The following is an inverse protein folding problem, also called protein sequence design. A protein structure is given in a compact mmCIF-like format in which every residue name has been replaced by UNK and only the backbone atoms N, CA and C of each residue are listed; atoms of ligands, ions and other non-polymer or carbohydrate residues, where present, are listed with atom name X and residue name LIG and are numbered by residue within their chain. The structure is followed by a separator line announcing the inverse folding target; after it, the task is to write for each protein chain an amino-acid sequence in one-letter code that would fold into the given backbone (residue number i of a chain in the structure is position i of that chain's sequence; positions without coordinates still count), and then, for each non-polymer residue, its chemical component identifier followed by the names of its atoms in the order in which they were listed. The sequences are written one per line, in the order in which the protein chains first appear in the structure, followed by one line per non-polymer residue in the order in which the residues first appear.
data_IF_216291250864
#
_entry.id   IF_216291250864
#
_cell.length_a   1.000
_cell.length_b   1.000
_cell.length_c   1.000
_cell.angle_alpha   90.00
_cell.angle_beta   90.00
_cell.angle_gamma   90.00
#
_symmetry.space_group_name_H-M   'P 1'
#
loop_
_entity.id
_entity.type
_entity.pdbx_description
1 polymer ?
#
# COMPACT_ATOMS: atom_id res chain seq x y z
N UNK A 1 -8.44 0.15 -14.57
CA UNK A 1 -9.06 0.55 -13.39
C UNK A 1 -10.12 1.37 -13.25
N UNK A 2 -10.69 2.56 -13.54
CA UNK A 2 -11.47 3.45 -13.25
C UNK A 2 -12.63 2.93 -14.11
N UNK A 3 -12.13 3.10 -15.38
CA UNK A 3 -13.49 2.66 -16.54
C UNK A 3 -13.92 1.13 -16.29
N UNK A 4 -13.17 0.31 -15.74
CA UNK A 4 -13.27 -1.22 -15.28
C UNK A 4 -14.26 -0.83 -13.80
N UNK A 5 -14.23 -0.34 -13.08
CA UNK A 5 -15.03 0.29 -11.50
C UNK A 5 -16.70 0.55 -12.39
N UNK A 6 -16.26 1.47 -13.54
CA UNK A 6 -17.87 1.78 -13.84
C UNK A 6 -18.43 1.23 -14.61
N UNK A 7 -18.03 -0.04 -15.20
CA UNK A 7 -18.96 -1.05 -15.94
C UNK A 7 -18.96 -2.61 -15.29
N UNK A 8 -17.65 -2.80 -13.85
CA UNK A 8 -17.98 -3.93 -13.88
C UNK A 8 -19.36 -5.33 -12.95
N UNK A 9 -19.28 -6.08 -12.91
CA UNK A 9 -20.08 -7.27 -12.17
C UNK A 9 -19.26 -6.79 -10.59
N UNK A 10 -19.74 -6.11 -9.64
CA UNK A 10 -19.76 -6.30 -8.48
C UNK A 10 -19.58 -7.70 -7.93
N UNK A 11 -20.33 -8.43 -7.85
CA UNK A 11 -20.04 -9.79 -7.47
C UNK A 11 -18.74 -10.87 -8.00
N UNK A 12 -18.42 -10.82 -8.99
CA UNK A 12 -17.16 -11.00 -9.37
C UNK A 12 -15.93 -10.64 -8.29
N UNK A 13 -16.02 -8.96 -8.38
CA UNK A 13 -15.26 -8.24 -7.41
C UNK A 13 -15.02 -8.67 -5.91
N UNK A 14 -16.06 -8.88 -5.63
CA UNK A 14 -16.63 -9.55 -4.26
C UNK A 14 -16.29 -10.93 -4.07
N UNK A 15 -16.18 -11.84 -4.91
CA UNK A 15 -15.64 -12.70 -4.64
C UNK A 15 -14.19 -13.64 -4.25
N UNK A 16 -13.80 -12.62 -6.01
CA UNK A 16 -12.08 -12.37 -5.98
C UNK A 16 -11.22 -11.75 -4.50
N UNK A 17 -11.87 -10.61 -3.77
CA UNK A 17 -11.29 -9.99 -2.62
C UNK A 17 -11.81 -11.24 -1.60
N UNK A 18 -12.76 -11.93 -1.19
CA UNK A 18 -13.03 -12.42 -0.42
C UNK A 18 -12.54 -13.52 -0.60
N UNK A 19 -11.95 -14.25 -1.74
CA UNK A 19 -10.97 -15.37 -1.86
C UNK A 19 -9.85 -14.99 -1.52
N UNK A 20 -9.05 -13.40 -1.32
CA UNK A 20 -7.66 -12.70 -0.60
C UNK A 20 -8.11 -12.49 1.13
N UNK A 21 -9.10 -12.82 1.50
CA UNK A 21 -9.56 -13.11 2.84
C UNK A 21 -10.19 -11.67 3.22
N UNK A 22 -10.53 -10.59 1.96
CA UNK A 22 -11.24 -9.54 2.23
C UNK A 22 -12.40 -9.97 2.52
N UNK A 23 -13.38 -8.94 4.07
CA UNK A 23 -14.34 -9.32 5.01
C UNK A 23 -15.96 -8.32 4.23
N UNK A 24 -15.21 -7.15 4.09
CA UNK A 24 -16.22 -6.67 3.23
C UNK A 24 -15.82 -5.61 2.22
N UNK A 25 -16.71 -5.15 1.27
CA UNK A 25 -16.05 -4.35 0.35
C UNK A 25 -16.31 -2.91 0.28
N UNK A 26 -15.48 -2.14 1.77
CA UNK A 26 -15.66 -1.14 2.65
C UNK A 26 -14.17 -0.91 2.20
N UNK A 27 -14.09 0.68 2.27
CA UNK A 27 -13.09 0.95 2.56
C UNK A 27 -11.84 0.88 3.60
N UNK A 28 -11.99 0.60 4.97
CA UNK A 28 -11.05 0.24 5.08
C UNK A 28 -10.80 -1.04 5.57
N UNK A 29 -11.20 -2.41 4.61
CA UNK A 29 -10.84 -3.32 4.38
C UNK A 29 -10.24 -3.76 2.80
N UNK A 30 -10.57 -3.18 1.96
CA UNK A 30 -10.29 -2.59 0.97
C UNK A 30 -8.62 -1.71 0.59
N UNK A 31 -8.82 -1.23 1.11
CA UNK A 31 -7.71 0.34 0.79
C UNK A 31 -6.97 0.39 2.28
N UNK A 32 -7.16 0.18 3.36
CA UNK A 32 -6.29 0.17 4.17
C UNK A 32 -5.99 -0.95 4.96
N UNK A 33 -6.50 -2.29 4.91
CA UNK A 33 -5.94 -3.37 5.31
C UNK A 33 -5.62 -4.42 4.29
N UNK A 34 -6.21 -4.75 2.82
CA UNK A 34 -5.80 -5.58 1.77
C UNK A 34 -4.60 -4.64 0.42
N UNK A 35 -5.04 -3.06 0.88
CA UNK A 35 -3.65 -2.63 -0.23
C UNK A 35 -2.43 -2.16 0.80
N UNK A 36 -2.70 -1.19 1.97
CA UNK A 36 -1.57 -0.61 2.13
C UNK A 36 -0.90 -1.65 3.53
N UNK A 37 -1.96 -2.28 4.36
CA UNK A 37 -1.05 -2.90 5.42
C UNK A 37 -0.49 -4.49 4.71
N UNK A 38 -1.26 -5.15 3.71
CA UNK A 38 -0.25 -5.93 2.78
C UNK A 38 1.34 -5.42 2.21
N UNK A 39 0.93 -4.62 1.99
CA UNK A 39 1.78 -3.83 1.04
C UNK A 39 3.15 -3.32 2.70
N UNK A 40 2.72 -2.66 3.44
CA UNK A 40 3.91 -2.59 4.62
C UNK A 40 4.29 -3.67 4.89
N UNK A 41 3.61 -4.80 5.47
CA UNK A 41 4.37 -6.33 5.93
C UNK A 41 5.11 -7.05 4.54
N UNK A 42 4.78 -6.85 3.28
CA UNK A 42 5.52 -7.04 2.12
C UNK A 42 7.16 -6.52 2.21
N UNK A 43 7.21 -5.51 2.59
CA UNK A 43 7.87 -4.29 2.59
C UNK A 43 9.23 -4.31 3.93
N UNK A 44 8.56 -5.37 5.32
CA UNK A 44 9.04 -5.29 6.21
C UNK A 44 9.65 -7.25 6.08
N UNK A 45 9.46 -7.75 5.42
CA UNK A 45 9.73 -8.91 4.44
C UNK A 45 10.36 -9.30 3.25
N UNK A 46 11.07 -8.59 2.30
CA UNK A 46 11.24 -8.63 1.22
C UNK A 46 11.77 -9.78 1.11
N UNK A 47 11.83 -10.36 -0.10
CA UNK A 47 12.95 -11.82 -0.82
C UNK A 47 14.08 -11.28 -0.18
N UNK A 48 15.49 -12.32 0.17
CA UNK A 48 16.55 -12.07 -0.15
C UNK A 48 17.45 -11.68 -0.94
N UNK A 49 16.97 -12.28 -2.44
CA UNK A 49 17.56 -11.62 -3.52
C UNK A 49 16.94 -9.89 -3.58
N UNK A 50 15.97 -9.33 -3.44
CA UNK A 50 16.07 -8.57 -2.98
C UNK A 50 16.97 -7.36 -2.70
N UNK A 51 16.79 -7.98 -1.30
CA UNK A 51 18.02 -7.54 -0.45
C UNK A 51 19.06 -7.35 -1.07
N UNK A 52 19.66 -8.16 -1.16
CA UNK A 52 20.66 -8.89 -1.80
C UNK A 52 21.76 -7.73 -2.95
N UNK A 53 20.84 -7.04 -3.84
CA UNK A 53 20.61 -6.64 -4.60
C UNK A 53 20.56 -5.07 -3.90
N UNK A 54 19.81 -4.70 -3.83
CA UNK A 54 19.72 -3.24 -3.15
C UNK A 54 21.08 -2.65 -1.83
N UNK A 55 21.24 -3.82 -1.07
CA UNK A 55 22.26 -3.39 -0.17
C UNK A 55 24.02 -3.70 -0.99
N UNK A 56 23.78 -4.12 -2.05
CA UNK A 56 24.75 -3.87 -2.62
C UNK A 56 25.78 -2.73 -2.81
N UNK A 57 26.51 -2.60 -2.08
CA UNK A 57 27.79 -1.32 -2.36
C UNK A 57 28.21 -0.77 -3.85
N UNK A 58 28.75 -1.99 -4.29
CA UNK A 58 29.62 -2.57 -5.71
C UNK A 58 28.41 -1.85 -6.88
N UNK A 59 27.15 -2.27 -6.84
CA UNK A 59 26.08 -1.77 -7.76
C UNK A 59 25.92 -0.60 -7.95
N UNK A 60 25.66 0.03 -9.04
CA UNK A 60 25.17 1.33 -9.27
C UNK A 60 23.49 2.10 -9.15
N UNK A 61 22.95 2.70 -8.28
CA UNK A 61 21.71 3.06 -7.86
C UNK A 61 20.64 2.69 -9.33
N UNK A 62 21.07 2.71 -10.30
CA UNK A 62 20.24 2.67 -11.32
C UNK A 62 20.17 1.55 -11.88
N UNK A 63 21.21 0.56 -11.93
CA UNK A 63 20.97 -0.63 -11.87
C UNK A 63 20.63 -2.08 -10.64
N UNK A 64 20.19 -1.17 -9.35
CA UNK A 64 19.64 -1.67 -8.07
C UNK A 64 17.59 -1.34 -8.37
N UNK A 65 17.91 0.14 -8.90
CA UNK A 65 16.40 0.50 -9.57
C UNK A 65 15.85 -0.55 -10.54
N UNK A 66 16.66 -0.78 -11.60
CA UNK A 66 16.00 -1.88 -12.78
C UNK A 66 15.70 -3.03 -12.15
N UNK A 67 16.74 -3.20 -11.57
CA UNK A 67 16.55 -4.90 -10.97
C UNK A 67 15.46 -5.22 -9.83
N UNK A 68 15.41 -4.41 -9.17
CA UNK A 68 14.04 -4.15 -8.16
C UNK A 68 12.70 -3.84 -9.00
N UNK A 69 13.00 -3.48 -9.99
CA UNK A 69 11.26 -3.10 -11.21
C UNK A 69 11.25 -4.47 -12.13
N UNK A 70 12.26 -5.14 -11.83
CA UNK A 70 12.80 -6.61 -12.81
C UNK A 70 11.83 -7.51 -11.66
N UNK A 71 12.34 -7.48 -10.69
CA UNK A 71 11.58 -8.62 -9.74
C UNK A 71 10.73 -8.14 -9.63
N UNK A 72 9.57 -7.10 -9.06
CA UNK A 72 8.57 -6.77 -8.79
C UNK A 72 7.48 -6.84 -9.93
N UNK A 73 8.25 -6.93 -11.35
CA UNK A 73 7.61 -7.29 -12.28
C UNK A 73 7.20 -9.40 -12.59
N UNK A 74 8.51 -9.97 -12.21
CA UNK A 74 8.82 -11.17 -12.57
C UNK A 74 7.32 -11.81 -11.54
N UNK A 75 7.37 -10.69 -10.31
CA UNK A 75 6.26 -11.64 -9.04
C UNK A 75 5.15 -11.18 -9.62
N UNK A 76 4.86 -10.15 -10.30
CA UNK A 76 3.51 -9.80 -10.42
C UNK A 76 2.81 -10.19 -11.89
N UNK A 77 3.87 -11.19 -13.06
CA UNK A 77 3.47 -11.41 -13.95
C UNK A 77 3.29 -13.16 -13.77
N UNK A 78 4.16 -13.43 -12.75
CA UNK A 78 3.79 -14.85 -11.88
C UNK A 78 2.43 -14.84 -11.66
N UNK A 79 1.85 -13.79 -10.39
CA UNK A 79 0.61 -13.70 -10.14
C UNK A 79 -0.48 -13.82 -11.07
N UNK A 80 -0.34 -12.95 -12.00
CA UNK A 80 -1.50 -12.96 -13.08
C UNK A 80 -1.67 -14.10 -14.02
N UNK A 81 -0.85 -15.28 -13.89
CA UNK A 81 -0.84 -16.33 -14.51
C UNK A 81 -1.92 -17.00 -13.17
N UNK A 82 -1.88 -16.70 -12.27
CA UNK A 82 -2.51 -17.83 -11.37
C UNK A 82 -4.09 -16.90 -11.17
N UNK A 83 -4.37 -15.81 -11.64
CA UNK A 83 -6.01 -15.09 -11.67
C UNK A 83 -7.15 -16.33 -11.71
N UNK A 84 -7.92 -16.33 -11.24
CA UNK A 84 -9.45 -16.80 -12.10
C UNK A 84 -9.56 -15.85 -12.76
N UNK A 85 -9.65 -14.81 -12.73
CA UNK A 85 -10.49 -13.62 -13.58
C UNK A 85 -9.06 -12.70 -14.13
N UNK A 86 -8.57 -13.41 -15.69
CA UNK A 86 -7.91 -12.56 -16.30
C UNK A 86 -8.05 -10.91 -16.73
N UNK A 87 -9.66 -10.38 -16.69
CA UNK A 87 -9.67 -9.07 -16.49
C UNK A 87 -10.70 -8.84 -15.43
N UNK A 88 -10.14 -9.12 -14.29
CA UNK A 88 -10.74 -8.80 -12.79
C UNK A 88 -9.99 -8.00 -12.38
N UNK A 89 -10.77 -7.15 -11.19
CA UNK A 89 -10.43 -6.17 -10.14
C UNK A 89 -8.67 -6.79 -10.19
N UNK A 90 -8.23 -7.71 -9.52
CA UNK A 90 -6.82 -7.68 -8.98
C UNK A 90 -5.88 -8.10 -10.02
N UNK A 91 -6.66 -8.43 -11.84
CA UNK A 91 -5.61 -7.65 -13.05
C UNK A 91 -5.37 -6.76 -13.17
N UNK A 92 -6.65 -5.39 -13.52
CA UNK A 92 -5.94 -4.32 -13.03
C UNK A 92 -5.55 -3.04 -12.16
N UNK A 93 -5.41 -4.30 -10.60
CA UNK A 93 -5.02 -3.69 -9.47
C UNK A 93 -3.13 -4.13 -10.46
N UNK A 94 -2.97 -4.80 -10.65
CA UNK A 94 -1.65 -5.38 -10.50
C UNK A 94 -0.58 -4.64 -11.95
N UNK A 95 -1.57 -4.14 -12.79
CA UNK A 95 -1.52 -3.38 -13.21
C UNK A 95 -0.86 -1.60 -12.64
N UNK A 96 -1.46 -1.24 -12.01
CA UNK A 96 -1.21 -0.08 -11.25
C UNK A 96 0.49 -0.67 -9.98
N UNK A 97 0.23 -1.67 -9.56
CA UNK A 97 1.14 -2.02 -8.64
C UNK A 97 2.12 -2.25 -9.42
N UNK A 98 2.19 -2.89 -10.75
CA UNK A 98 3.52 -2.47 -11.53
C UNK A 98 3.98 -1.37 -11.89
N UNK A 99 3.85 -0.14 -11.68
CA UNK A 99 4.42 1.33 -12.10
C UNK A 99 4.77 1.65 -10.49
N UNK A 100 3.68 1.68 -9.55
CA UNK A 100 3.89 1.47 -8.11
C UNK A 100 4.83 1.10 -7.22
N UNK A 101 4.60 -0.05 -7.41
CA UNK A 101 5.51 -0.64 -5.92
C UNK A 101 7.21 -0.99 -6.21
N UNK A 102 7.88 -0.82 -7.41
CA UNK A 102 9.18 -0.62 -7.58
C UNK A 102 9.22 1.06 -6.74
N UNK A 103 8.97 1.87 -7.23
CA UNK A 103 8.96 3.09 -6.71
C UNK A 103 9.06 3.29 -5.12
N UNK A 104 7.56 2.61 -4.35
CA UNK A 104 7.68 2.55 -2.83
C UNK A 104 8.42 1.70 -2.48
N UNK A 105 8.67 0.47 -3.05
CA UNK A 105 9.98 -0.33 -2.43
C UNK A 105 11.47 0.33 -2.58
N UNK A 106 11.60 0.92 -3.51
CA UNK A 106 12.70 1.95 -3.74
C UNK A 106 12.63 3.11 -2.56
N UNK A 107 11.59 3.64 -2.11
CA UNK A 107 11.76 4.64 -1.12
C UNK A 107 11.45 4.07 -0.21
N UNK A 108 11.24 2.54 0.41
CA UNK A 108 11.44 1.81 1.56
C UNK A 108 13.30 1.33 1.77
N UNK A 109 13.53 0.90 0.48
CA UNK A 109 15.12 -0.01 0.45
C UNK A 109 15.80 0.42 0.39
N UNK A 110 15.81 1.64 -0.95
CA UNK A 110 16.80 2.42 -1.59
C UNK A 110 17.88 3.21 -0.45
N UNK A 111 19.06 3.45 -1.01
CA UNK A 111 20.31 4.18 -0.72
C UNK A 111 20.06 5.36 0.08
N UNK A 112 19.10 6.06 -0.32
CA UNK A 112 18.47 7.64 0.16
C UNK A 112 18.26 7.50 1.39
N UNK A 113 18.55 8.23 2.31
CA UNK A 113 17.87 7.64 4.08
C UNK A 113 16.81 9.15 4.18
N UNK A 114 17.03 9.83 3.59
CA UNK A 114 15.94 10.94 3.62
C UNK A 114 14.64 10.50 2.76
N UNK A 115 14.36 10.22 1.81
CA UNK A 115 13.59 9.18 1.11
C UNK A 115 13.08 8.38 1.76
N UNK A 116 14.14 7.79 2.37
CA UNK A 116 13.70 6.54 3.43
C UNK A 116 12.71 6.31 4.66
N UNK A 117 13.47 7.83 5.43
CA UNK A 117 13.02 8.32 6.90
C UNK A 117 11.74 9.01 6.32
N UNK A 118 11.24 9.35 5.03
CA UNK A 118 9.73 10.07 4.69
C UNK A 118 8.82 9.04 4.53
N UNK A 119 9.66 7.96 3.57
CA UNK A 119 8.55 6.96 3.22
C UNK A 119 8.72 5.90 4.74
N UNK A 120 9.32 5.86 5.44
CA UNK A 120 9.08 5.55 7.25
C UNK A 120 7.77 6.42 8.03
N UNK A 121 8.39 7.96 7.53
CA UNK A 121 7.26 8.29 8.81
C UNK A 121 5.43 8.00 8.15
N UNK A 122 5.71 8.31 6.58
CA UNK A 122 4.41 7.97 5.96
C UNK A 122 3.55 6.44 6.85
N UNK A 123 4.49 5.74 6.38
CA UNK A 123 4.27 4.45 6.97
C UNK A 123 3.40 4.29 8.77
N UNK A 124 4.40 5.22 9.40
CA UNK A 124 3.97 5.34 10.90
C UNK A 124 3.10 5.87 11.13
N UNK A 125 2.19 7.17 10.35
CA UNK A 125 1.05 7.87 10.26
C UNK A 125 0.49 6.99 9.85
N UNK A 126 0.44 6.25 8.53
CA UNK A 126 -0.78 5.34 8.83
C UNK A 126 -1.18 3.94 9.71
N UNK A 127 -0.01 3.36 10.31
CA UNK A 127 -0.13 2.71 11.26
C UNK A 127 -0.98 3.16 12.45
N UNK A 128 -0.31 4.57 13.03
CA UNK A 128 -0.91 5.17 14.11
C UNK A 128 -2.21 5.21 13.65
N UNK A 129 -2.58 5.97 12.58
CA UNK A 129 -4.21 6.00 12.30
C UNK A 129 -5.00 4.82 12.62
N UNK A 130 -4.71 3.96 12.07
CA UNK A 130 -5.00 2.50 12.37
C UNK A 130 -5.12 1.95 13.57
N UNK A 131 -4.05 2.30 14.44
CA UNK A 131 -3.92 2.14 16.12
C UNK A 131 -5.82 3.13 16.22
N UNK A 132 -5.27 4.09 16.01
CA UNK A 132 -6.07 5.33 16.96
C UNK A 132 -7.98 5.36 16.69
N UNK A 133 -7.72 4.46 15.11
CA UNK A 133 -9.45 4.08 14.74
C UNK A 133 -9.77 3.14 15.80
N UNK A 134 -8.87 2.22 16.02
CA UNK A 134 -9.87 1.33 17.27
C UNK A 134 -9.45 1.44 18.81
N UNK A 135 -8.75 3.03 18.96
CA UNK A 135 -8.55 3.27 20.66
C UNK A 135 -9.84 3.84 21.29
N UNK A 136 -10.46 3.26 22.27
CA UNK A 136 -11.19 3.68 22.78
C UNK A 136 -11.09 5.19 23.78
N UNK A 137 -9.94 5.78 23.70
CA UNK A 137 -9.19 6.72 24.20
C UNK A 137 -9.28 7.82 23.05
N UNK A 138 -8.98 7.77 21.73
CA UNK A 138 -9.17 8.69 20.54
C UNK A 138 -10.41 8.71 19.94
N UNK A 139 -11.42 7.59 19.86
CA UNK A 139 -12.46 7.73 19.38
C UNK A 139 -13.48 7.66 20.09
N UNK A 140 -14.41 8.21 20.18
CA UNK A 140 -15.78 7.77 20.50
C UNK A 140 -16.84 6.95 19.68
N UNK A 141 -16.70 5.57 20.44
CA UNK A 141 -17.76 4.36 19.77
C UNK A 141 -19.25 4.58 20.52
N UNK A 142 -20.07 6.09 20.87
CA UNK A 142 -21.01 5.96 21.22
C UNK A 142 -22.21 5.82 20.37
N UNK A 143 -22.07 6.22 18.92
CA UNK A 143 -22.83 6.22 17.88
C UNK A 143 -22.17 6.73 16.73
N UNK A 144 -22.39 6.26 15.53
CA UNK A 144 -21.80 5.85 14.22
C UNK A 144 -21.36 6.98 13.83
N UNK A 145 -22.33 8.33 13.99
CA UNK A 145 -22.17 9.83 13.63
C UNK A 145 -20.97 10.46 14.50
N UNK A 146 -20.46 10.11 16.04
CA UNK A 146 -20.00 10.50 16.84
C UNK A 146 -18.16 9.63 16.45
N UNK A 147 -18.56 8.63 16.58
CA UNK A 147 -16.93 7.66 15.42
C UNK A 147 -16.79 8.32 14.09
N UNK A 148 -17.53 8.20 13.30
CA UNK A 148 -17.07 8.95 11.98
C UNK A 148 -16.96 10.53 11.86
N UNK A 149 -16.99 11.13 12.72
CA UNK A 149 -16.16 12.67 12.71
C UNK A 149 -15.25 12.39 13.29
N UNK A 150 -15.06 11.48 13.90
CA UNK A 150 -13.49 11.10 14.92
C UNK A 150 -12.39 10.88 14.24
N UNK A 151 -13.29 9.98 13.60
CA UNK A 151 -12.37 9.15 12.67
C UNK A 151 -11.77 10.24 11.25
N UNK A 152 -12.81 11.06 11.08
CA UNK A 152 -12.19 11.55 9.88
C UNK A 152 -11.50 13.26 10.59
N UNK A 153 -10.99 13.38 11.32
CA UNK A 153 -10.65 14.86 12.38
C UNK A 153 -9.16 14.01 12.63
N UNK A 154 -8.77 12.77 13.20
CA UNK A 154 -8.06 12.06 12.81
C UNK A 154 -7.07 11.79 11.56
N UNK A 155 -8.22 11.81 10.40
CA UNK A 155 -7.43 11.69 9.51
C UNK A 155 -6.73 12.31 9.11
N UNK A 156 -7.67 13.90 8.85
CA UNK A 156 -6.81 15.17 8.40
C UNK A 156 -6.10 15.62 9.26
N UNK A 157 -5.89 15.83 10.69
CA UNK A 157 -4.38 15.73 11.37
C UNK A 157 -3.47 15.55 10.52
N UNK A 158 -3.42 14.20 10.29
CA UNK A 158 -1.98 13.00 10.24
C UNK A 158 -2.41 13.35 8.40
N UNK A 159 -2.92 13.66 7.82
CA UNK A 159 -2.87 14.07 6.28
C UNK A 159 -2.10 15.92 6.42
N UNK A 160 -2.78 16.81 7.08
CA UNK A 160 -1.89 17.73 7.70
C UNK A 160 -0.46 17.83 7.77
N UNK A 161 -0.45 16.88 9.04
CA UNK A 161 0.93 16.24 9.26
C UNK A 161 1.75 16.13 8.51
N UNK A 162 1.40 14.99 7.45
CA UNK A 162 2.19 14.15 6.47
C UNK A 162 2.76 15.61 5.04
N UNK A 163 1.65 16.45 4.90
CA UNK A 163 1.84 17.42 4.16
C UNK A 163 2.75 18.27 4.34
N UNK A 164 2.62 18.76 5.44
CA UNK A 164 3.83 19.51 6.59
C UNK A 164 5.13 18.97 6.08
N UNK A 165 5.09 17.51 6.58
CA UNK A 165 6.68 17.15 6.44
C UNK A 165 7.22 16.39 4.73
N UNK A 166 5.98 16.53 3.96
CA UNK A 166 6.49 16.45 2.28
C UNK A 166 7.36 18.06 1.54
N UNK A 167 6.27 18.93 2.62
CA UNK A 167 6.70 20.31 1.89
C UNK A 167 8.08 21.16 2.82
N UNK A 168 8.36 20.16 3.53
CA UNK A 168 9.67 20.61 4.53
C UNK A 168 10.79 20.10 4.05
N UNK A 169 10.41 19.24 2.94
CA UNK A 169 11.48 18.42 2.46
C UNK A 169 12.13 18.74 1.12
N UNK A 170 11.27 19.42 0.12
CA UNK A 170 11.31 20.15 -1.10
C UNK A 170 12.66 21.52 -0.78
#
# INVERSE_FOLDING_TARGET
MLDFLSDCDWAEVESELQGRGVKALTFYDVVLDFILMDAFEDLENPPSSVIAVVQNRWLSNGFKESALATAVWSVLKAKRRMLRYHDGFISHFYDISEHLSPVLAWGFMGPDEEVKAMCQFFKDQIMGLLQDIFSFVNVRYTTVEDLAQDIMTLTKERFETLCQRLAAAD
#
